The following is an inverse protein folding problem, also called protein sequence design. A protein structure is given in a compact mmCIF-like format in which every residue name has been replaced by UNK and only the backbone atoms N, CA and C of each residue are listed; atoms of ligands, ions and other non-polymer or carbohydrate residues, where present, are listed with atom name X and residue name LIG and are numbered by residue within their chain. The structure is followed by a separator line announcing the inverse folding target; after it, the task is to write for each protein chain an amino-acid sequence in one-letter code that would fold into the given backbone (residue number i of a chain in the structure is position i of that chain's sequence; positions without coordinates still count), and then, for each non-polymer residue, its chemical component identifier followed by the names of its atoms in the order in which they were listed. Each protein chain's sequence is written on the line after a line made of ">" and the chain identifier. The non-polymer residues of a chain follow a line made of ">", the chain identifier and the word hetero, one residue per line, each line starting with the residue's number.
data_IF_031345146295
#
_entry.id   IF_031345146295
#
_cell.length_a   1.000
_cell.length_b   1.000
_cell.length_c   1.000
_cell.angle_alpha   90.00
_cell.angle_beta   90.00
_cell.angle_gamma   90.00
#
_symmetry.space_group_name_H-M   'P 1'
#
loop_
_entity.id
_entity.type
_entity.pdbx_description
1 polymer ?
#
# COMPACT_ATOMS: atom_id res chain seq x y z
N UNK A 1 2.23 -13.67 18.99
CA UNK A 1 2.52 -13.05 17.92
C UNK A 1 4.07 -13.16 17.55
N UNK A 2 4.58 -13.48 16.04
CA UNK A 2 5.68 -13.75 15.77
C UNK A 2 6.63 -12.55 16.33
N UNK A 3 7.68 -12.91 15.95
CA UNK A 3 9.16 -11.83 16.60
C UNK A 3 8.88 -10.35 15.80
N UNK A 4 8.71 -10.82 14.47
CA UNK A 4 7.91 -9.53 13.63
C UNK A 4 7.00 -9.07 13.81
N UNK A 5 5.67 -9.38 13.61
CA UNK A 5 4.53 -8.77 14.62
C UNK A 5 4.99 -8.26 16.07
N UNK A 6 5.26 -9.01 16.77
CA UNK A 6 5.89 -7.92 18.04
C UNK A 6 6.57 -6.50 17.87
N UNK A 7 7.43 -6.58 16.94
CA UNK A 7 8.07 -5.44 16.51
C UNK A 7 7.55 -4.61 15.62
N UNK A 8 6.58 -4.71 14.76
CA UNK A 8 6.10 -3.79 14.28
C UNK A 8 4.89 -3.25 15.11
N UNK A 9 4.16 -4.16 15.99
CA UNK A 9 3.28 -3.45 17.39
C UNK A 9 4.30 -2.62 17.83
N UNK A 10 5.24 -2.60 18.12
CA UNK A 10 5.90 -1.65 19.19
C UNK A 10 6.34 -0.12 18.62
N UNK A 11 6.82 -0.13 17.48
CA UNK A 11 7.05 0.96 16.31
C UNK A 11 6.27 1.67 16.06
N UNK A 12 4.73 0.93 15.49
CA UNK A 12 3.18 1.46 15.04
C UNK A 12 3.02 2.57 15.34
N UNK A 13 2.43 2.19 16.80
CA UNK A 13 1.93 4.23 16.87
C UNK A 13 2.81 5.00 17.39
N UNK A 14 4.36 5.24 17.41
CA UNK A 14 5.51 6.15 16.59
C UNK A 14 5.35 6.32 15.62
N UNK A 15 5.09 6.07 14.55
CA UNK A 15 5.24 6.04 12.69
C UNK A 15 4.06 7.51 12.92
N UNK A 16 4.86 8.27 12.19
CA UNK A 16 3.82 9.51 11.40
C UNK A 16 3.40 9.10 9.67
N UNK A 17 4.09 7.91 9.14
CA UNK A 17 3.30 6.85 8.23
C UNK A 17 3.70 5.68 7.68
N UNK A 18 3.09 4.60 7.57
CA UNK A 18 3.66 3.11 7.05
C UNK A 18 3.24 3.27 5.44
N UNK A 19 4.15 2.93 4.86
CA UNK A 19 4.65 1.85 3.43
C UNK A 19 4.54 0.58 2.92
N UNK A 20 3.36 0.14 2.47
CA UNK A 20 3.91 -1.43 2.27
C UNK A 20 3.70 -1.44 0.77
N UNK A 21 5.32 -2.44 0.10
CA UNK A 21 4.66 -2.39 -1.09
C UNK A 21 4.31 -4.55 -1.17
N UNK A 22 4.01 -4.37 -1.81
CA UNK A 22 3.41 -5.64 -2.71
C UNK A 22 2.85 -7.14 -1.45
N UNK A 23 3.47 -8.12 -0.69
CA UNK A 23 3.12 -8.99 0.06
C UNK A 23 3.85 -8.31 1.36
N UNK A 24 4.05 -6.98 1.49
CA UNK A 24 4.37 -5.85 2.80
C UNK A 24 3.24 -5.68 3.54
N UNK A 25 1.87 -5.75 2.79
CA UNK A 25 0.27 -5.80 3.23
C UNK A 25 0.03 -7.10 4.42
N UNK A 26 0.32 -7.88 3.93
CA UNK A 26 0.06 -9.24 4.30
C UNK A 26 1.15 -9.51 5.64
N UNK A 27 2.07 -8.74 5.90
CA UNK A 27 2.80 -8.67 7.12
C UNK A 27 1.91 -7.83 8.46
N UNK A 28 1.67 -6.64 7.86
CA UNK A 28 0.96 -5.84 8.37
C UNK A 28 -0.55 -6.45 9.02
N UNK A 29 -1.58 -6.87 8.02
CA UNK A 29 -2.61 -7.37 8.13
C UNK A 29 -2.37 -8.45 9.34
N UNK A 30 -1.45 -9.37 9.30
CA UNK A 30 -1.29 -10.05 10.29
C UNK A 30 -1.50 -9.97 11.70
N UNK A 31 -0.72 -8.58 11.51
CA UNK A 31 -0.64 -7.69 13.29
C UNK A 31 -2.21 -7.71 13.60
N UNK A 32 -3.07 -7.00 12.63
CA UNK A 32 -4.58 -6.60 13.00
C UNK A 32 -4.53 -5.21 12.41
N UNK A 33 -3.36 -4.88 12.28
CA UNK A 33 -3.38 -2.64 12.18
C UNK A 33 -4.10 -2.73 11.23
N UNK A 34 -4.70 -3.51 10.63
CA UNK A 34 -5.34 -2.89 9.00
C UNK A 34 -6.93 -3.54 8.87
N UNK A 35 -7.21 -4.10 9.94
CA UNK A 35 -8.28 -4.46 10.61
C UNK A 35 -9.81 -3.40 10.36
N UNK A 36 -10.45 -3.22 9.32
CA UNK A 36 -11.96 -2.66 9.21
C UNK A 36 -11.15 -1.14 8.21
N UNK A 37 -10.05 -1.59 8.12
CA UNK A 37 -9.22 -0.03 7.00
C UNK A 37 -8.53 -0.66 5.46
N UNK A 38 -8.53 0.28 4.36
CA UNK A 38 -9.04 -0.26 3.58
C UNK A 38 -7.38 -0.21 3.06
N UNK A 39 -7.08 -1.54 1.98
CA UNK A 39 -5.42 -1.63 1.86
C UNK A 39 -5.46 -2.76 0.16
N UNK A 40 -4.33 -2.08 0.16
CA UNK A 40 -3.82 -3.31 -1.42
C UNK A 40 -3.06 -4.29 -1.12
N UNK A 41 -3.04 -4.98 -2.48
CA UNK A 41 -1.60 -5.52 -2.05
C UNK A 41 -1.17 -6.15 -3.74
N UNK A 42 -0.14 -6.94 -3.82
CA UNK A 42 0.17 -7.56 -5.77
C UNK A 42 -0.71 -7.81 -6.13
N UNK A 43 -1.27 -8.56 -6.99
CA UNK A 43 -2.30 -9.18 -8.27
C UNK A 43 -2.30 -10.59 -8.08
N UNK A 44 -0.62 -11.33 -8.24
CA UNK A 44 -0.46 -11.94 -8.11
C UNK A 44 -0.57 -13.09 -7.29
N UNK A 45 -0.26 -12.77 -6.05
CA UNK A 45 -1.06 -13.02 -4.66
C UNK A 45 -2.32 -12.69 -4.05
N UNK A 46 -2.88 -12.12 -4.67
CA UNK A 46 -4.49 -11.46 -4.07
C UNK A 46 -4.93 -12.19 -2.84
N UNK A 47 -5.39 -13.26 -3.74
CA UNK A 47 -6.08 -14.47 -3.16
C UNK A 47 -5.28 -15.06 -2.04
N UNK A 48 -3.73 -15.75 -1.93
CA UNK A 48 -3.32 -15.95 -0.81
C UNK A 48 -3.51 -14.78 0.23
N UNK A 49 -3.16 -13.82 0.18
CA UNK A 49 -2.86 -12.40 1.21
C UNK A 49 -4.22 -12.10 1.84
N UNK A 50 -5.54 -11.91 0.94
CA UNK A 50 -6.88 -11.07 1.06
C UNK A 50 -7.59 -12.50 2.17
N UNK A 51 -7.23 -13.93 2.07
CA UNK A 51 -7.53 -14.79 2.83
C UNK A 51 -6.64 -14.55 4.32
N UNK A 52 -5.66 -14.26 4.29
CA UNK A 52 -5.12 -13.95 5.64
C UNK A 52 -5.63 -13.56 7.01
N UNK A 53 -6.31 -12.49 6.50
CA UNK A 53 -7.59 -11.37 7.17
C UNK A 53 -8.74 -10.47 6.66
N UNK A 54 -9.79 -11.18 6.81
CA UNK A 54 -10.48 -10.79 5.95
C UNK A 54 -11.79 -9.23 6.44
N UNK A 55 -10.91 -9.18 7.57
CA UNK A 55 -11.35 -7.75 8.53
C UNK A 55 -11.04 -6.47 7.71
N UNK A 56 -9.83 -7.07 6.72
CA UNK A 56 -9.23 -5.88 5.93
C UNK A 56 -10.23 -5.37 4.62
N UNK A 57 -10.38 -4.39 4.85
CA UNK A 57 -11.01 -3.65 3.47
C UNK A 57 -10.22 -3.90 2.47
N UNK A 58 -10.03 -5.18 1.37
CA UNK A 58 -9.22 -4.67 0.40
C UNK A 58 -9.76 -4.47 -0.97
N UNK A 59 -8.91 -3.57 -1.42
CA UNK A 59 -9.38 -3.03 -3.30
C UNK A 59 -8.42 -3.74 -4.51
N UNK A 60 -8.99 -4.44 -4.92
CA UNK A 60 -8.51 -4.98 -6.05
C UNK A 60 -8.33 -4.17 -6.89
N UNK A 61 -8.63 -3.52 -7.65
CA UNK A 61 -8.18 -2.40 -8.41
C UNK A 61 -7.14 -1.46 -8.57
N UNK A 62 -7.01 -0.60 -6.64
CA UNK A 62 -6.23 -0.15 -6.56
C UNK A 62 -4.92 -0.40 -7.18
N UNK A 63 -4.24 0.52 -7.44
CA UNK A 63 -2.30 0.60 -7.81
C UNK A 63 -1.61 0.56 -6.35
N UNK A 64 -2.36 1.66 -5.75
CA UNK A 64 -2.47 1.53 -4.12
C UNK A 64 -3.75 2.37 -3.34
N UNK A 65 -3.23 2.26 -2.23
CA UNK A 65 -4.75 3.25 -1.01
C UNK A 65 -3.92 3.94 0.00
N UNK A 66 -4.77 4.85 0.16
CA UNK A 66 -4.46 5.86 1.28
C UNK A 66 -5.45 5.43 2.14
N UNK A 67 -5.01 4.74 3.34
CA UNK A 67 -6.16 4.82 4.68
C UNK A 67 -5.86 6.08 5.83
N UNK A 68 -6.34 6.82 5.95
CA UNK A 68 -5.91 7.74 6.79
C UNK A 68 -6.83 8.12 7.76
N UNK A 69 -7.30 6.99 8.34
CA UNK A 69 -8.19 7.01 9.33
C UNK A 69 -7.81 7.95 10.77
N UNK A 70 -8.75 8.39 11.19
CA UNK A 70 -8.23 9.31 12.43
C UNK A 70 -8.25 9.28 13.53
N UNK A 71 -6.68 9.55 14.28
CA UNK A 71 -6.41 8.88 15.28
C UNK A 71 -5.22 7.62 15.36
N UNK A 72 -5.28 6.96 14.35
CA UNK A 72 -4.02 6.23 14.13
C UNK A 72 -3.10 6.80 13.04
N UNK A 73 -2.06 5.63 12.71
CA UNK A 73 -0.94 6.14 11.79
C UNK A 73 -1.32 5.63 10.42
N UNK A 74 -1.51 6.87 9.56
CA UNK A 74 -1.93 6.55 7.76
C UNK A 74 -1.29 4.94 7.14
N UNK A 75 -1.72 4.56 6.50
CA UNK A 75 -0.88 3.40 6.32
C UNK A 75 -1.15 3.70 4.56
N UNK A 76 -0.58 3.46 3.70
CA UNK A 76 0.22 3.54 2.38
C UNK A 76 -0.10 2.30 1.69
N UNK A 77 -0.86 1.23 0.99
CA UNK A 77 -0.42 0.14 0.54
C UNK A 77 -0.39 0.19 -1.11
N UNK A 78 0.91 -0.57 -1.82
CA UNK A 78 0.78 -0.60 -3.26
C UNK A 78 0.36 -1.90 -3.21
N UNK A 79 0.35 -2.20 -4.86
CA UNK A 79 0.37 -3.65 -5.11
C UNK A 79 1.50 -3.88 -5.66
N UNK A 80 2.27 -4.41 -6.90
CA UNK A 80 3.12 -4.74 -8.02
C UNK A 80 4.87 -3.67 -7.72
N UNK A 81 5.57 -4.35 -8.18
CA UNK A 81 6.55 -3.68 -8.04
C UNK A 81 6.18 -2.04 -8.59
N UNK A 82 6.22 -1.78 -9.65
CA UNK A 82 5.89 -0.61 -10.18
C UNK A 82 4.69 0.15 -9.43
N UNK A 83 3.88 -0.03 -9.03
CA UNK A 83 2.65 0.59 -8.00
C UNK A 83 3.70 0.83 -6.45
N UNK A 84 4.42 0.49 -6.19
CA UNK A 84 5.32 0.73 -5.48
C UNK A 84 5.91 1.97 -6.00
N UNK A 85 6.98 1.98 -6.59
CA UNK A 85 7.52 3.47 -7.42
C UNK A 85 6.14 4.64 -7.41
N UNK A 86 5.32 4.16 -7.89
CA UNK A 86 4.14 5.16 -8.17
C UNK A 86 3.54 5.72 -7.04
N UNK A 87 3.79 4.63 -5.62
CA UNK A 87 3.38 5.31 -4.30
C UNK A 87 4.18 6.00 -3.87
N UNK A 88 5.17 6.18 -4.20
CA UNK A 88 6.38 6.50 -3.64
C UNK A 88 5.85 8.00 -3.82
N UNK A 89 6.33 8.25 -4.94
CA UNK A 89 5.82 9.47 -5.90
C UNK A 89 4.66 10.10 -5.19
N UNK A 90 3.77 9.58 -5.11
CA UNK A 90 2.28 10.05 -4.28
C UNK A 90 2.60 10.42 -3.26
N UNK A 91 3.50 9.89 -2.15
CA UNK A 91 4.18 10.00 -1.16
C UNK A 91 4.99 11.21 -0.76
N UNK A 92 6.27 11.38 -2.14
CA UNK A 92 6.43 12.86 -2.10
C UNK A 92 6.00 14.17 -2.14
N UNK A 93 4.89 13.90 -3.31
CA UNK A 93 4.19 15.22 -3.70
C UNK A 93 3.72 15.26 -2.42
N UNK A 94 2.89 14.50 -1.40
CA UNK A 94 2.16 14.96 -0.32
C UNK A 94 3.04 15.32 0.61
N UNK A 95 4.68 14.85 0.86
CA UNK A 95 5.28 15.67 1.53
C UNK A 95 6.14 16.36 1.15
N UNK A 96 6.14 16.67 0.26
CA UNK A 96 7.50 17.82 -0.40
C UNK A 96 7.04 18.65 -1.57
N UNK A 97 5.55 18.59 -1.93
CA UNK A 97 5.24 19.11 -3.36
C UNK A 97 5.34 18.61 -4.49
N UNK A 98 4.75 18.65 -5.83
CA UNK A 98 4.86 18.02 -7.20
C UNK A 98 5.75 18.41 -7.21
N UNK A 99 6.32 19.61 -7.29
CA UNK A 99 8.11 20.14 -8.10
C UNK A 99 8.68 19.13 -7.33
N UNK A 100 8.83 18.58 -6.35
CA UNK A 100 10.12 17.69 -5.94
C UNK A 100 9.98 16.75 -6.23
N UNK A 101 8.39 15.67 -6.45
CA UNK A 101 8.26 14.82 -7.22
C UNK A 101 8.52 14.47 -8.48
N UNK A 102 8.05 15.42 -9.61
CA UNK A 102 8.49 15.78 -10.46
C UNK A 102 10.02 15.84 -11.02
N UNK A 103 10.79 16.67 -10.26
CA UNK A 103 12.10 16.75 -10.36
C UNK A 103 12.91 15.57 -9.98
N UNK A 104 12.38 14.34 -9.21
CA UNK A 104 13.12 13.15 -8.45
C UNK A 104 12.61 11.94 -10.12
N UNK A 105 11.93 12.47 -10.42
CA UNK A 105 10.85 11.34 -11.81
C UNK A 105 11.42 12.15 -13.30
N UNK A 106 12.11 13.03 -13.24
CA UNK A 106 13.02 13.62 -14.55
C UNK A 106 14.22 13.44 -14.28
N UNK A 107 14.81 13.51 -13.46
CA UNK A 107 16.20 12.92 -12.70
C UNK A 107 16.38 11.32 -12.58
N UNK A 108 15.47 10.17 -12.71
CA UNK A 108 15.36 9.21 -12.96
C UNK A 108 14.53 8.44 -14.06
N UNK A 109 14.32 9.54 -15.37
CA UNK A 109 14.10 9.34 -16.31
C UNK A 109 12.61 8.10 -16.26
N UNK A 110 11.73 8.52 -15.14
CA UNK A 110 10.93 7.63 -14.68
C UNK A 110 9.34 8.13 -15.57
N UNK A 111 8.63 7.70 -16.20
CA UNK A 111 7.14 7.96 -16.29
C UNK A 111 6.25 7.60 -15.51
N UNK A 112 5.77 8.41 -14.72
CA UNK A 112 4.84 8.17 -13.69
C UNK A 112 3.59 7.82 -13.21
N UNK A 113 2.87 7.24 -13.31
CA UNK A 113 1.01 6.36 -13.45
C UNK A 113 0.91 7.83 -12.12
N UNK A 114 -0.21 8.36 -12.16
CA UNK A 114 -0.61 9.46 -10.68
C UNK A 114 -2.63 8.89 -10.64
N UNK A 115 -2.72 7.62 -11.48
CA UNK A 115 -3.99 7.13 -10.97
C UNK A 115 -4.05 6.03 -10.02
N UNK A 116 -4.37 5.90 -8.65
CA UNK A 116 -4.77 5.12 -7.81
C UNK A 116 -5.35 4.25 -7.73
N UNK A 117 -6.61 4.27 -8.58
CA UNK A 117 -7.37 3.63 -8.77
C UNK A 117 -7.33 2.47 -10.57
N UNK A 118 -5.86 2.27 -11.14
CA UNK A 118 -5.96 1.51 -12.31
C UNK A 118 -5.10 0.67 -11.84
N UNK A 119 -5.17 -0.39 -11.50
CA UNK A 119 -4.16 -1.68 -11.94
C UNK A 119 -4.60 -2.49 -13.20
N UNK A 120 -3.61 -2.33 -14.41
CA UNK A 120 -4.28 -3.17 -14.84
C UNK A 120 -4.05 -4.93 -15.06
N UNK A 121 -3.00 -4.95 -14.25
CA UNK A 121 -2.77 -6.47 -13.57
C UNK A 121 -3.89 -7.39 -12.95
N UNK A 122 -5.02 -5.90 -12.31
CA UNK A 122 -6.22 -6.64 -11.64
C UNK A 122 -7.35 -7.48 -12.88
N UNK A 123 -7.06 -6.85 -13.79
CA UNK A 123 -7.50 -8.01 -15.02
C UNK A 123 -6.69 -9.27 -15.53
N UNK A 124 -5.36 -9.21 -15.26
CA UNK A 124 -4.52 -10.32 -15.91
C UNK A 124 -5.14 -11.80 -14.99
N UNK A 125 -4.75 -11.28 -13.72
CA UNK A 125 -5.28 -12.05 -12.48
C UNK A 125 -6.12 -12.30 -11.91
N UNK A 126 -7.60 -11.64 -12.74
CA UNK A 126 -8.88 -11.94 -12.67
C UNK A 126 -9.04 -11.45 -10.57
N UNK A 127 -8.90 -10.48 -10.23
CA UNK A 127 -8.82 -10.30 -8.81
C UNK A 127 -10.17 -9.20 -8.61
N UNK A 128 -10.86 -9.32 -7.50
CA UNK A 128 -11.77 -8.88 -7.02
C UNK A 128 -11.89 -8.41 -5.86
N UNK A 129 -12.60 -7.28 -5.17
CA UNK A 129 -12.60 -6.56 -3.82
C UNK A 129 -12.97 -7.52 -2.79
N UNK A 130 -12.60 -7.52 -1.48
CA UNK A 130 -12.71 -8.52 -0.40
C UNK A 130 -13.05 -7.39 0.95
#
# INVERSE_FOLDING_TARGET
>A
MAPVETYIHSVFPSLKYVITICTGSAILAQTGLLDNRRATTNKSTWASVVSLRKEVEWVAKARWVVDDTPGVTPVWSSSGVSAGIDVTFAFIKMVYGEDVAESVANLMEYDRHSDDKWDPFAEVWAVEDK
#
